data_IF_258038995820
#
_entry.id   IF_258038995820
#
_cell.length_a   1.000
_cell.length_b   1.000
_cell.length_c   1.000
_cell.angle_alpha   90.00
_cell.angle_beta   90.00
_cell.angle_gamma   90.00
#
_symmetry.space_group_name_H-M   'P 1'
#
loop_
_entity.id
_entity.type
_entity.pdbx_description
1 polymer ?
#
# COMPACT_ATOMS: atom_id res chain seq x y z
N UNK A 1 -7.59 -39.31 -17.37
CA UNK A 1 -5.81 -39.18 -17.47
C UNK A 1 -5.68 -37.15 -17.06
N UNK A 2 -5.39 -37.24 -15.35
CA UNK A 2 -5.14 -35.97 -15.09
C UNK A 2 -3.23 -35.45 -15.85
N UNK A 3 -3.99 -34.32 -16.42
CA UNK A 3 -2.93 -33.65 -16.77
C UNK A 3 -2.23 -32.82 -15.35
N UNK A 4 -1.19 -33.22 -14.89
CA UNK A 4 -0.27 -33.04 -14.46
C UNK A 4 -0.04 -31.75 -14.30
N UNK A 5 -0.50 -30.53 -13.61
CA UNK A 5 -0.64 -29.14 -14.09
C UNK A 5 0.59 -28.45 -13.46
N UNK A 6 2.14 -28.63 -13.44
CA UNK A 6 2.90 -28.04 -13.23
C UNK A 6 2.19 -26.82 -12.33
N UNK A 7 2.97 -27.16 -10.83
CA UNK A 7 2.82 -26.23 -9.71
C UNK A 7 3.81 -25.01 -10.49
N UNK A 8 3.33 -23.90 -10.47
CA UNK A 8 3.83 -22.83 -10.70
C UNK A 8 3.88 -21.79 -9.47
N UNK A 9 4.79 -20.31 -9.36
CA UNK A 9 4.70 -19.27 -8.39
C UNK A 9 4.71 -17.84 -9.27
N UNK A 10 3.14 -17.35 -8.59
CA UNK A 10 2.15 -16.77 -9.36
C UNK A 10 2.61 -15.50 -8.39
N UNK A 11 3.31 -14.20 -9.21
CA UNK A 11 3.23 -13.00 -8.61
C UNK A 11 2.17 -11.83 -9.06
N UNK A 12 1.48 -11.24 -8.09
CA UNK A 12 0.45 -10.69 -8.45
C UNK A 12 0.73 -9.09 -7.12
N UNK A 13 0.64 -8.08 -8.53
CA UNK A 13 0.62 -7.18 -8.48
C UNK A 13 -0.40 -6.21 -8.29
N UNK A 14 -1.26 -5.79 -7.31
CA UNK A 14 -2.43 -5.09 -6.89
C UNK A 14 -2.38 -3.62 -6.77
N UNK A 15 -2.53 -2.78 -8.03
CA UNK A 15 -2.71 -1.74 -7.90
C UNK A 15 -3.95 -0.72 -7.09
N UNK A 16 -3.88 0.76 -7.09
CA UNK A 16 -4.80 1.15 -6.20
C UNK A 16 -6.57 0.76 -6.62
N UNK A 17 -6.49 0.56 -7.63
CA UNK A 17 -8.55 0.46 -8.31
C UNK A 17 -8.88 -1.30 -7.37
N UNK A 18 -7.48 -2.44 -6.82
CA UNK A 18 -7.95 -3.18 -6.83
C UNK A 18 -8.07 -3.08 -4.90
N UNK A 19 -7.63 -2.06 -4.85
CA UNK A 19 -7.78 -1.75 -2.96
C UNK A 19 -9.05 -0.69 -2.62
N UNK A 20 -9.50 -0.11 -3.46
CA UNK A 20 -10.39 1.19 -3.36
C UNK A 20 -9.41 2.24 -2.73
N UNK A 21 -10.29 3.44 -2.45
CA UNK A 21 -9.63 4.74 -1.61
C UNK A 21 -10.31 5.29 -0.37
N UNK A 22 -11.52 4.35 0.25
CA UNK A 22 -11.69 4.63 1.43
C UNK A 22 -11.99 2.93 2.61
N UNK A 23 -11.98 3.25 3.19
CA UNK A 23 -11.93 1.92 3.98
C UNK A 23 -12.83 0.90 4.28
N UNK A 24 -14.19 1.65 3.65
CA UNK A 24 -15.58 0.71 3.23
C UNK A 24 -15.18 0.05 1.85
N UNK A 25 -14.55 0.48 1.03
CA UNK A 25 -14.55 -0.05 -0.51
C UNK A 25 -12.90 -0.77 -0.80
N UNK A 26 -12.36 -1.00 0.64
CA UNK A 26 -11.32 -1.50 0.42
C UNK A 26 -11.94 -2.76 1.00
N UNK A 27 -12.46 -2.77 1.74
CA UNK A 27 -12.93 -4.60 2.60
C UNK A 27 -13.98 -4.58 1.14
N UNK A 28 -14.48 -3.93 0.42
CA UNK A 28 -15.58 -4.45 -0.68
C UNK A 28 -14.72 -5.10 -1.59
N UNK A 29 -13.26 -4.36 -1.89
CA UNK A 29 -12.16 -4.73 -3.35
C UNK A 29 -11.65 -5.59 -2.86
N UNK A 30 -11.20 -6.40 -1.52
CA UNK A 30 -10.06 -6.96 -1.57
C UNK A 30 -10.70 -8.61 -1.09
N UNK A 31 -12.14 -8.42 -0.74
CA UNK A 31 -13.10 -10.04 -0.99
C UNK A 31 -13.28 -10.04 -2.86
N UNK A 32 -13.55 -9.38 -3.42
CA UNK A 32 -13.60 -9.19 -5.19
C UNK A 32 -12.08 -9.47 -5.51
N UNK A 33 -10.91 -9.54 -4.93
CA UNK A 33 -9.88 -9.90 -5.37
C UNK A 33 -9.25 -10.78 -4.63
N UNK A 34 -10.05 -11.71 -3.73
CA UNK A 34 -9.26 -12.44 -3.10
C UNK A 34 -10.01 -13.71 -3.22
N UNK A 35 -11.05 -13.80 -4.25
CA UNK A 35 -11.72 -15.07 -4.91
C UNK A 35 -10.83 -15.46 -5.95
N UNK A 36 -10.73 -14.64 -7.00
CA UNK A 36 -9.65 -14.61 -7.90
C UNK A 36 -8.35 -14.90 -7.82
N UNK A 37 -7.96 -14.73 -6.89
CA UNK A 37 -6.25 -15.20 -6.39
C UNK A 37 -6.68 -16.21 -5.85
N UNK A 38 -7.54 -16.83 -4.78
CA UNK A 38 -7.73 -18.37 -4.26
C UNK A 38 -8.17 -19.03 -5.61
N UNK A 39 -8.69 -18.92 -6.49
CA UNK A 39 -8.93 -19.82 -8.11
C UNK A 39 -7.44 -20.38 -8.10
N UNK A 40 -6.26 -19.11 -7.98
CA UNK A 40 -5.24 -20.13 -8.52
C UNK A 40 -4.30 -20.54 -7.67
N UNK A 41 -4.39 -20.32 -6.36
CA UNK A 41 -4.13 -21.40 -5.07
C UNK A 41 -4.90 -22.55 -5.34
N UNK A 42 -6.27 -22.64 -5.76
CA UNK A 42 -7.23 -24.02 -5.64
C UNK A 42 -6.35 -24.53 -6.87
N UNK A 43 -5.94 -23.90 -8.22
CA UNK A 43 -5.33 -24.80 -9.19
C UNK A 43 -3.92 -25.42 -8.93
N UNK A 44 -3.43 -25.22 -7.48
CA UNK A 44 -2.40 -25.66 -6.93
C UNK A 44 -1.17 -24.67 -7.23
N UNK A 45 -1.23 -23.55 -7.61
CA UNK A 45 -0.08 -22.10 -7.53
C UNK A 45 0.08 -21.53 -6.07
N UNK A 46 1.41 -21.72 -5.96
CA UNK A 46 2.11 -20.74 -5.15
C UNK A 46 2.24 -19.14 -5.47
N UNK A 47 1.47 -18.15 -4.94
CA UNK A 47 1.03 -17.12 -4.80
C UNK A 47 1.75 -15.69 -3.74
N UNK A 48 1.98 -15.50 -4.46
CA UNK A 48 3.25 -13.89 -3.60
C UNK A 48 2.39 -12.81 -4.28
N UNK A 49 1.61 -11.95 -3.58
CA UNK A 49 0.92 -10.85 -3.30
C UNK A 49 2.18 -9.33 -2.88
N UNK A 50 1.82 -8.21 -3.79
CA UNK A 50 2.63 -7.01 -3.75
C UNK A 50 1.62 -6.11 -3.97
N UNK A 51 1.31 -4.95 -3.26
CA UNK A 51 0.29 -4.14 -3.92
C UNK A 51 0.99 -2.48 -3.39
N UNK A 52 0.43 -1.54 -4.01
CA UNK A 52 0.52 -0.71 -3.40
C UNK A 52 -0.17 0.32 -2.33
N UNK A 53 0.00 1.33 -2.09
CA UNK A 53 -0.62 1.81 -0.95
C UNK A 53 -0.81 3.63 -0.99
N UNK A 54 -0.80 4.25 -2.39
CA UNK A 54 -1.09 5.87 -2.35
C UNK A 54 -2.24 6.23 -1.61
N UNK A 55 -3.48 5.71 -1.77
CA UNK A 55 -4.80 6.53 -0.53
C UNK A 55 -4.53 6.30 0.73
N UNK A 56 -4.33 4.78 0.73
CA UNK A 56 -4.32 4.38 2.54
C UNK A 56 -2.42 4.83 3.19
N UNK A 57 -1.55 5.77 2.51
CA UNK A 57 -0.24 5.82 3.44
C UNK A 57 -0.69 7.51 3.38
N UNK A 58 -1.24 8.22 2.68
CA UNK A 58 -1.72 9.30 2.77
C UNK A 58 -2.96 10.01 4.01
N UNK A 59 -3.72 8.66 4.00
CA UNK A 59 -4.74 8.98 5.15
C UNK A 59 -4.32 9.13 6.27
N UNK A 60 -3.06 7.82 6.65
CA UNK A 60 -2.42 7.67 7.60
C UNK A 60 -1.89 8.48 8.07
N UNK A 61 -0.53 9.16 6.94
CA UNK A 61 -0.28 10.88 7.27
C UNK A 61 -0.76 11.62 8.02
N UNK A 62 -1.66 11.94 7.30
CA UNK A 62 -2.88 13.17 7.40
C UNK A 62 -3.17 13.26 8.84
N UNK A 63 -3.67 11.71 9.46
CA UNK A 63 -4.31 11.44 10.68
C UNK A 63 -3.13 11.73 11.52
N UNK A 64 -2.14 11.27 11.49
CA UNK A 64 -0.99 11.42 12.41
C UNK A 64 -0.86 13.01 12.59
N UNK A 65 -1.03 13.60 11.41
CA UNK A 65 -0.38 14.88 10.84
C UNK A 65 -1.04 15.91 12.06
N UNK A 66 -2.57 15.27 11.87
CA UNK A 66 -3.69 16.10 12.55
C UNK A 66 -3.23 15.96 14.30
N UNK A 67 -3.30 14.55 14.48
CA UNK A 67 -2.80 14.05 15.50
C UNK A 67 -1.75 15.51 16.27
N UNK A 68 -0.44 15.28 15.66
CA UNK A 68 0.35 16.36 16.20
C UNK A 68 0.26 17.93 16.45
N UNK A 69 -0.42 17.73 15.66
CA UNK A 69 -1.18 19.53 15.23
C UNK A 69 -1.70 19.81 16.56
N UNK A 70 -3.27 18.72 17.30
CA UNK A 70 -3.42 19.05 17.88
C UNK A 70 -2.98 19.16 19.69
N UNK A 71 -1.85 18.63 19.74
CA UNK A 71 -1.15 18.92 20.67
C UNK A 71 0.51 18.44 21.05
N UNK A 72 1.41 19.57 19.88
CA UNK A 72 2.65 19.44 19.39
C UNK A 72 3.82 19.01 20.94
N UNK A 73 3.34 19.76 22.02
CA UNK A 73 3.99 18.92 23.15
C UNK A 73 3.95 17.58 23.42
N UNK A 74 3.05 16.70 22.76
CA UNK A 74 2.70 15.46 23.84
C UNK A 74 3.27 15.00 22.28
N UNK A 75 2.95 15.06 20.98
CA UNK A 75 2.79 14.19 19.65
C UNK A 75 3.84 14.49 18.71
N UNK A 76 4.51 14.08 18.48
CA UNK A 76 5.93 14.27 17.67
C UNK A 76 5.46 13.60 16.33
N UNK A 77 6.08 14.38 15.03
CA UNK A 77 5.47 14.38 13.86
C UNK A 77 6.12 12.54 13.60
N UNK A 78 4.98 12.03 12.73
CA UNK A 78 5.16 10.71 12.65
C UNK A 78 5.98 10.59 10.74
N UNK A 79 7.19 9.84 11.20
CA UNK A 79 7.57 9.94 9.23
C UNK A 79 7.34 9.01 8.55
N UNK A 80 7.26 9.45 6.94
CA UNK A 80 5.93 8.87 6.52
C UNK A 80 6.61 6.98 6.33
N UNK A 81 8.19 7.30 6.61
CA UNK A 81 8.31 5.55 6.40
C UNK A 81 7.54 4.43 7.46
N UNK A 82 6.97 5.51 8.58
CA UNK A 82 6.08 4.57 9.63
C UNK A 82 4.57 4.58 9.14
N UNK A 83 3.99 5.63 8.45
CA UNK A 83 3.17 5.36 8.10
C UNK A 83 2.81 4.89 6.64
N UNK A 84 4.45 4.38 5.78
CA UNK A 84 4.07 3.23 5.10
C UNK A 84 4.04 1.95 6.04
N UNK A 85 4.91 1.53 6.61
CA UNK A 85 4.84 0.10 7.62
C UNK A 85 3.53 0.29 8.07
N UNK A 86 2.81 0.94 8.60
CA UNK A 86 1.15 0.92 9.13
C UNK A 86 0.23 0.88 7.93
N UNK A 87 0.75 1.29 6.77
CA UNK A 87 -0.06 0.82 5.70
C UNK A 87 0.43 -0.90 4.85
N UNK A 88 1.44 -0.70 4.92
CA UNK A 88 1.50 -2.73 4.70
C UNK A 88 0.64 -3.22 5.79
N UNK A 89 0.84 -2.95 7.11
CA UNK A 89 -0.13 -4.08 8.04
C UNK A 89 -1.31 -3.68 7.97
N UNK A 90 -1.84 -2.72 7.37
CA UNK A 90 -3.47 -2.34 7.49
C UNK A 90 -3.81 -3.12 6.45
N UNK A 91 -3.41 -2.76 4.78
CA UNK A 91 -3.68 -3.55 3.77
C UNK A 91 -3.49 -5.17 3.56
N UNK A 92 -2.61 -5.53 4.29
CA UNK A 92 -2.19 -6.86 4.32
C UNK A 92 -2.94 -7.76 5.44
N UNK A 93 -3.57 -7.01 6.63
CA UNK A 93 -4.15 -7.66 7.25
C UNK A 93 -5.56 -7.48 6.29
N UNK A 94 -5.95 -6.93 6.05
CA UNK A 94 -7.34 -7.04 5.23
C UNK A 94 -7.27 -8.34 4.03
N UNK A 95 -6.02 -8.08 3.46
CA UNK A 95 -6.24 -9.57 2.08
C UNK A 95 -5.93 -10.32 2.90
N UNK A 96 -4.94 -10.77 3.94
CA UNK A 96 -4.87 -11.99 4.55
C UNK A 96 -5.68 -12.70 5.21
N UNK A 97 -6.93 -11.71 5.92
CA UNK A 97 -8.45 -11.97 6.14
C UNK A 97 -9.46 -12.43 5.09
N UNK A 98 -9.30 -11.63 3.82
CA UNK A 98 -10.25 -11.52 2.92
C UNK A 98 -9.72 -13.77 2.11
N UNK A 99 -8.36 -13.41 1.91
CA UNK A 99 -7.99 -14.65 1.67
C UNK A 99 -8.05 -15.85 2.33
N UNK A 100 -8.13 -15.99 3.73
CA UNK A 100 -8.15 -16.65 4.61
C UNK A 100 -10.05 -17.31 4.63
N UNK A 101 -10.82 -15.92 4.81
CA UNK A 101 -12.15 -16.39 4.47
C UNK A 101 -12.54 -17.04 3.49
N UNK A 102 -12.18 -16.50 2.11
CA UNK A 102 -12.44 -17.26 0.80
C UNK A 102 -11.73 -18.52 0.70
N UNK A 103 -10.78 -18.92 1.19
CA UNK A 103 -9.60 -20.11 1.30
C UNK A 103 -10.31 -21.54 1.99
N UNK A 104 -11.20 -20.78 3.67
CA UNK A 104 -11.73 -21.69 4.30
C UNK A 104 -12.76 -21.96 3.61
N UNK A 105 -13.90 -21.16 3.02
CA UNK A 105 -15.15 -21.59 2.21
C UNK A 105 -14.71 -22.31 1.49
N UNK A 106 -14.01 -22.85 1.08
CA UNK A 106 -13.05 -23.98 -0.32
C UNK A 106 -12.42 -25.06 0.26
N UNK A 107 -12.83 -24.85 1.34
CA UNK A 107 -12.11 -26.02 2.19
C UNK A 107 -10.77 -26.17 2.19
N UNK A 108 -9.84 -25.20 1.63
CA UNK A 108 -8.13 -25.15 1.52
C UNK A 108 -7.80 -24.52 2.87
N UNK A 109 -6.80 -25.11 3.51
CA UNK A 109 -6.53 -25.18 5.15
C UNK A 109 -4.90 -24.45 5.09
N UNK A 110 -4.39 -23.79 3.51
CA UNK A 110 -3.02 -23.86 3.52
C UNK A 110 -2.99 -22.02 4.23
N UNK A 111 -1.87 -21.98 4.65
CA UNK A 111 -1.57 -20.11 5.57
C UNK A 111 -1.41 -19.07 4.29
N UNK A 112 -1.64 -18.04 5.26
CA UNK A 112 -1.35 -16.85 4.34
C UNK A 112 -1.01 -15.88 5.33
N UNK A 113 0.45 -15.38 5.00
CA UNK A 113 1.55 -14.76 5.68
C UNK A 113 1.44 -13.27 4.88
N UNK A 114 1.35 -11.72 5.41
CA UNK A 114 1.50 -10.81 5.43
C UNK A 114 3.11 -10.55 6.20
N UNK A 115 4.23 -9.66 5.18
CA UNK A 115 5.38 -9.13 5.31
C UNK A 115 5.10 -8.28 5.08
N UNK A 116 6.01 -7.46 6.09
CA UNK A 116 6.75 -5.81 6.13
C UNK A 116 8.27 -6.10 5.21
N UNK A 117 7.69 -5.28 4.86
CA UNK A 117 9.44 -5.04 3.85
C UNK A 117 9.92 -3.71 3.35
N UNK A 118 11.28 -3.48 3.85
CA UNK A 118 12.10 -2.68 4.15
C UNK A 118 12.99 -2.58 2.60
N UNK A 119 12.90 -1.38 2.25
CA UNK A 119 13.42 -1.11 0.76
C UNK A 119 15.03 0.24 0.86
N UNK A 120 16.71 -0.79 0.72
CA UNK A 120 17.16 0.57 1.09
C UNK A 120 17.79 1.22 -0.56
N UNK A 121 17.57 2.98 -0.38
CA UNK A 121 17.77 3.48 -1.31
C UNK A 121 18.96 4.47 -1.17
N UNK A 122 19.31 5.40 -2.21
CA UNK A 122 20.38 5.92 -1.90
C UNK A 122 19.72 6.95 -1.31
N UNK A 123 20.90 7.72 0.06
CA UNK A 123 20.48 9.02 0.64
C UNK A 123 20.51 10.23 -0.82
N UNK A 124 21.54 10.20 -1.88
CA UNK A 124 21.64 11.29 -2.48
C UNK A 124 20.88 11.39 -3.88
N UNK A 125 20.04 10.09 -4.31
CA UNK A 125 18.62 9.86 -5.24
C UNK A 125 18.05 11.33 -5.13
N UNK A 126 18.27 11.93 -6.69
CA UNK A 126 17.67 13.10 -7.10
C UNK A 126 16.28 13.17 -6.89
N UNK A 127 15.85 11.97 -7.18
CA UNK A 127 14.05 11.99 -6.59
C UNK A 127 13.65 12.50 -5.01
N UNK A 128 14.34 12.83 -4.15
CA UNK A 128 14.65 13.78 -2.16
C UNK A 128 14.86 14.67 -3.32
N UNK A 129 14.73 15.75 -4.46
CA UNK A 129 14.76 17.25 -4.60
C UNK A 129 13.60 17.32 -5.44
N UNK A 130 13.39 16.03 -6.64
CA UNK A 130 12.34 16.51 -7.37
C UNK A 130 11.17 15.13 -7.19
N UNK A 131 10.22 15.32 -5.83
CA UNK A 131 9.30 14.33 -5.68
C UNK A 131 8.22 14.93 -6.87
N UNK A 132 7.83 13.47 -7.37
CA UNK A 132 7.30 13.04 -8.57
C UNK A 132 5.96 11.90 -8.44
N UNK A 133 6.18 11.15 -6.96
CA UNK A 133 5.10 9.99 -6.48
C UNK A 133 3.64 10.64 -6.10
N UNK A 134 2.61 10.34 -6.51
CA UNK A 134 1.74 10.95 -6.05
C UNK A 134 0.98 10.28 -4.75
N UNK A 135 0.55 10.89 -3.73
CA UNK A 135 0.31 10.15 -2.58
C UNK A 135 -1.10 11.15 -1.66
N UNK A 136 -1.72 10.27 -1.23
CA UNK A 136 -3.18 10.83 -0.38
C UNK A 136 -4.60 11.14 -1.33
N UNK A 137 -5.69 11.36 -0.95
CA UNK A 137 -6.20 12.30 -1.52
C UNK A 137 -6.47 12.50 -2.91
N UNK A 138 -7.36 13.19 -3.81
CA UNK A 138 -7.54 14.04 -4.83
C UNK A 138 -7.76 15.32 -3.62
N UNK A 139 -7.50 16.55 -4.26
CA UNK A 139 -7.80 17.90 -3.69
C UNK A 139 -8.46 18.96 -4.86
N UNK A 140 -9.16 19.55 -4.60
CA UNK A 140 -9.12 21.13 -5.31
C UNK A 140 -8.25 21.64 -5.32
N UNK A 141 -8.23 22.49 -6.79
CA UNK A 141 -7.27 23.74 -6.66
C UNK A 141 -7.12 24.37 -5.62
N UNK A 142 -7.81 25.14 -4.89
CA UNK A 142 -7.79 25.57 -3.78
C UNK A 142 -7.38 25.05 -2.35
N UNK A 143 -8.22 23.92 -2.55
CA UNK A 143 -7.12 23.17 -1.21
C UNK A 143 -6.08 22.84 -1.68
N UNK A 144 -5.20 22.89 -2.78
CA UNK A 144 -3.83 22.12 -3.32
C UNK A 144 -2.94 23.89 -2.84
N UNK A 145 -3.56 24.69 -3.05
CA UNK A 145 -3.01 25.91 -3.21
C UNK A 145 -2.77 26.50 -1.55
N UNK A 146 -3.21 25.68 -1.15
CA UNK A 146 -3.78 25.96 0.87
C UNK A 146 -2.75 25.03 1.60
N UNK A 147 -2.65 23.88 0.92
CA UNK A 147 -1.58 23.09 1.15
C UNK A 147 -0.23 23.31 1.01
N UNK A 148 -0.35 23.96 -0.16
CA UNK A 148 1.26 24.42 -0.35
C UNK A 148 2.14 25.83 0.56
N UNK A 149 1.10 26.42 0.44
CA UNK A 149 1.08 27.79 1.31
C UNK A 149 1.43 27.33 2.94
N UNK A 150 0.56 26.25 3.37
CA UNK A 150 0.58 26.05 4.83
C UNK A 150 1.93 25.29 5.17
N UNK A 151 2.23 24.00 4.36
CA UNK A 151 3.03 23.27 4.48
C UNK A 151 4.02 23.29 3.44
N UNK A 152 4.51 24.11 2.91
CA UNK A 152 5.27 23.87 1.92
C UNK A 152 5.56 22.43 0.58
N UNK A 153 4.71 21.82 0.60
CA UNK A 153 4.72 20.67 -0.11
C UNK A 153 4.47 20.75 -1.69
N UNK A 154 4.70 20.51 -2.11
CA UNK A 154 4.79 20.13 -3.78
C UNK A 154 3.73 19.14 -3.99
N UNK A 155 2.54 19.58 -4.82
CA UNK A 155 1.35 19.22 -5.40
C UNK A 155 1.51 19.52 -6.83
N UNK A 156 0.77 18.29 -7.19
CA UNK A 156 0.61 18.25 -9.00
C UNK A 156 -0.78 17.92 -9.25
N UNK A 157 -1.66 18.04 -10.91
CA UNK A 157 -2.50 17.39 -10.96
C UNK A 157 -2.07 16.18 -11.64
N UNK A 158 -3.33 15.64 -11.49
CA UNK A 158 -3.09 14.04 -11.55
C UNK A 158 -4.07 13.40 -12.65
N UNK A 159 -3.96 13.75 -13.58
CA UNK A 159 -4.71 13.25 -15.30
C UNK A 159 -5.94 13.58 -15.02
N UNK A 160 -6.23 15.19 -14.81
CA UNK A 160 -7.48 15.14 -14.97
C UNK A 160 -8.41 15.21 -13.30
N UNK A 161 -7.95 14.26 -13.04
CA UNK A 161 -8.78 13.82 -11.49
C UNK A 161 -8.61 14.83 -10.56
N UNK A 162 -7.62 16.39 -10.67
CA UNK A 162 -7.49 16.90 -9.38
C UNK A 162 -6.19 17.07 -8.58
N UNK A 163 -5.78 17.17 -7.91
CA UNK A 163 -4.42 17.77 -7.17
C UNK A 163 -4.57 16.82 -6.61
N UNK A 164 -2.80 16.05 -6.40
CA UNK A 164 -2.39 15.34 -4.97
C UNK A 164 -1.19 15.55 -4.86
N UNK A 165 -0.69 15.82 -3.50
CA UNK A 165 0.52 16.31 -2.84
C UNK A 165 1.58 15.27 -3.33
N UNK A 166 2.88 15.21 -3.65
CA UNK A 166 3.73 14.64 -4.22
C UNK A 166 4.96 13.96 -3.15
N UNK A 167 5.65 12.89 -3.01
CA UNK A 167 7.24 12.58 -2.74
C UNK A 167 7.57 12.13 -3.28
N UNK A 168 8.83 11.88 -2.94
CA UNK A 168 10.39 11.52 -3.31
C UNK A 168 9.95 10.12 -3.25
N UNK A 169 10.71 9.47 -4.85
CA UNK A 169 10.19 7.88 -4.66
C UNK A 169 11.63 7.93 -5.45
N UNK A 170 12.53 7.20 -4.59
CA UNK A 170 14.14 7.26 -5.01
C UNK A 170 14.13 5.53 -5.73
N UNK A 171 15.25 5.14 -6.71
CA UNK A 171 15.32 3.70 -6.83
C UNK A 171 15.87 3.11 -6.23
N UNK A 172 15.04 2.01 -5.56
CA UNK A 172 15.64 0.78 -4.77
C UNK A 172 17.02 0.74 -5.33
N UNK A 173 17.81 0.38 -4.08
CA UNK A 173 19.27 -0.53 -3.98
C UNK A 173 19.46 -1.71 -3.92
N UNK A 174 18.66 -2.27 -2.73
CA UNK A 174 17.85 -3.61 -2.40
C UNK A 174 16.80 -3.50 -1.53
N UNK A 175 16.40 -4.68 -1.32
CA UNK A 175 15.03 -5.17 -0.74
C UNK A 175 15.70 -5.71 0.71
N UNK A 176 15.53 -5.12 1.81
CA UNK A 176 15.60 -5.40 2.84
C UNK A 176 14.90 -6.45 3.69
N UNK A 177 14.64 -8.01 3.50
CA UNK A 177 13.98 -9.14 4.21
C UNK A 177 14.23 -8.99 6.11
N UNK A 178 12.74 -8.63 6.40
CA UNK A 178 13.15 -8.36 8.00
C UNK A 178 13.12 -9.89 8.55
N UNK A 179 12.58 -11.10 8.02
CA UNK A 179 12.85 -12.36 8.29
C UNK A 179 13.57 -13.31 7.80
N UNK A 180 15.04 -13.44 7.63
CA UNK A 180 15.29 -14.52 7.83
C UNK A 180 15.57 -14.86 8.89
N UNK A 181 14.53 -15.80 9.48
CA UNK A 181 14.66 -16.85 10.57
C UNK A 181 15.40 -18.07 9.70
N UNK A 182 16.66 -18.49 10.63
CA UNK A 182 17.46 -19.43 10.42
C UNK A 182 17.06 -20.28 11.34
#
# INVERSE_FOLDING_TARGET
>A
MGTDKKKQRVVIALGGNALGNTLPEQMIAVKKTAAAIVDLIEDGNEVVIAHGNGPQVGMIQNAMSELTRSNPEKYIPCPLSVCVAMSQGYIGYDLQNALREEMLDRGITTGCTTILTQVEVDAHDPAFDNPTKPIGAFMTQEEADKLVKEKGCKVVEDAGRGYRRVVASPKPKSIIEIDRSE
#
